data_IF_892072333403
#
_entry.id   IF_892072333403
#
_cell.length_a   1.000
_cell.length_b   1.000
_cell.length_c   1.000
_cell.angle_alpha   90.00
_cell.angle_beta   90.00
_cell.angle_gamma   90.00
#
_symmetry.space_group_name_H-M   'P 1'
#
loop_
_entity.id
_entity.type
_entity.pdbx_description
1 polymer ?
#
# COMPACT_ATOMS: atom_id res chain seq x y z
N UNK A 1 -22.75 3.73 7.89
CA UNK A 1 -23.63 4.09 6.61
C UNK A 1 -22.41 3.61 5.76
N UNK A 2 -23.14 3.03 4.68
CA UNK A 2 -22.36 2.72 3.06
C UNK A 2 -21.54 3.52 2.59
N UNK A 3 -21.94 5.13 3.04
CA UNK A 3 -20.71 5.54 2.36
C UNK A 3 -19.31 5.87 3.75
N UNK A 4 -19.35 5.23 4.41
CA UNK A 4 -18.19 5.50 5.28
C UNK A 4 -16.99 4.90 4.68
N UNK A 5 -16.64 4.81 3.48
CA UNK A 5 -15.36 4.57 2.89
C UNK A 5 -14.36 4.94 2.87
N UNK A 6 -13.33 4.26 3.56
CA UNK A 6 -12.05 4.30 4.18
C UNK A 6 -10.81 4.12 2.84
N UNK A 7 -9.80 4.66 2.66
CA UNK A 7 -8.54 4.28 2.15
C UNK A 7 -7.43 4.07 2.65
N UNK A 8 -6.69 3.44 2.10
CA UNK A 8 -5.29 3.27 2.32
C UNK A 8 -4.36 3.90 1.85
N UNK A 9 -3.25 4.28 2.14
CA UNK A 9 -2.37 5.15 1.23
C UNK A 9 -1.30 4.64 1.67
N UNK A 10 -0.67 4.27 0.51
CA UNK A 10 1.11 3.87 0.95
C UNK A 10 2.05 4.25 0.43
N UNK A 11 2.52 5.23 0.92
CA UNK A 11 4.23 5.97 -0.31
C UNK A 11 5.70 5.38 0.38
N UNK A 12 6.03 5.12 -0.58
CA UNK A 12 7.09 4.74 -0.50
C UNK A 12 8.40 5.70 -0.30
N UNK A 13 9.06 5.77 1.57
CA UNK A 13 10.00 6.64 1.30
C UNK A 13 11.38 5.99 1.56
N UNK A 14 11.95 4.74 0.69
CA UNK A 14 12.77 4.35 0.41
C UNK A 14 13.83 5.30 -0.22
N UNK A 15 15.08 5.16 0.06
CA UNK A 15 15.99 6.43 0.01
C UNK A 15 17.29 5.46 -1.31
N UNK A 16 16.91 3.57 -0.71
CA UNK A 16 17.63 2.98 -1.90
C UNK A 16 16.91 1.70 -2.79
N UNK A 17 17.23 1.13 -3.53
CA UNK A 17 16.68 0.28 -4.14
C UNK A 17 16.87 -1.08 -3.22
N UNK A 18 15.42 -2.11 -3.16
CA UNK A 18 15.62 -2.82 -2.11
C UNK A 18 15.06 -4.19 -3.20
N UNK A 19 15.35 -5.27 -2.66
CA UNK A 19 14.51 -6.74 -3.23
C UNK A 19 13.71 -7.20 -2.81
N UNK A 20 12.70 -7.85 -3.23
CA UNK A 20 11.26 -8.53 -2.50
C UNK A 20 10.36 -7.26 -2.08
N UNK A 21 9.78 -7.32 -1.07
CA UNK A 21 8.94 -6.18 -0.43
C UNK A 21 7.60 -5.73 -1.93
N UNK A 22 7.77 -6.74 -2.33
CA UNK A 22 6.49 -6.17 -3.74
C UNK A 22 5.23 -6.35 -2.66
N UNK A 23 4.34 -5.31 -3.07
CA UNK A 23 2.73 -5.21 -2.74
C UNK A 23 1.52 -5.78 -3.50
N UNK A 24 1.20 -6.60 -2.97
CA UNK A 24 0.18 -7.72 -3.67
C UNK A 24 -1.13 -6.67 -2.80
N UNK A 25 -2.00 -6.61 -4.49
CA UNK A 25 -3.29 -6.30 -4.08
C UNK A 25 -4.17 -7.57 -4.73
N UNK A 26 -5.15 -7.60 -3.70
CA UNK A 26 -6.80 -9.02 -4.02
C UNK A 26 -7.83 -8.45 -4.34
N UNK A 27 -8.16 -8.30 -5.70
CA UNK A 27 -9.42 -8.03 -5.92
C UNK A 27 -10.11 -8.84 -6.54
N UNK A 28 -10.07 -10.45 -6.09
CA UNK A 28 -10.69 -11.58 -7.00
C UNK A 28 -9.45 -12.75 -7.65
N UNK A 29 -8.26 -11.35 -8.06
CA UNK A 29 -7.30 -12.20 -8.36
C UNK A 29 -6.22 -11.20 -7.96
N UNK A 30 -5.03 -11.90 -7.41
CA UNK A 30 -3.86 -11.84 -7.14
C UNK A 30 -2.64 -10.86 -7.95
N UNK A 31 -2.87 -9.15 -7.42
CA UNK A 31 -2.06 -8.29 -8.42
C UNK A 31 -1.29 -7.92 -7.47
N UNK A 32 0.32 -7.55 -8.56
CA UNK A 32 1.84 -6.71 -7.77
C UNK A 32 1.57 -5.93 -8.43
N UNK A 33 2.52 -4.61 -7.79
CA UNK A 33 2.13 -3.24 -8.03
C UNK A 33 3.84 -2.73 -7.82
N UNK A 34 4.33 -3.64 -8.87
CA UNK A 34 5.62 -3.18 -8.70
C UNK A 34 6.19 -2.02 -8.73
N UNK A 35 5.11 -1.13 -8.96
CA UNK A 35 5.20 0.57 -9.50
C UNK A 35 5.57 1.32 -7.87
N UNK A 36 4.82 0.53 -7.01
CA UNK A 36 5.37 1.16 -5.62
C UNK A 36 6.38 1.26 -5.52
N UNK A 37 7.75 0.01 -5.86
CA UNK A 37 8.91 -0.04 -5.28
C UNK A 37 9.72 0.92 -6.04
N UNK A 38 9.43 2.11 -6.30
CA UNK A 38 10.06 3.19 -6.95
C UNK A 38 9.84 4.28 -5.86
N UNK A 39 11.20 5.24 -5.40
CA UNK A 39 10.87 6.15 -4.24
C UNK A 39 9.84 7.04 -4.45
N UNK A 40 9.27 7.20 -3.60
CA UNK A 40 8.20 8.90 -3.87
C UNK A 40 7.03 8.31 -4.58
N UNK A 41 6.90 7.09 -4.97
CA UNK A 41 5.71 6.73 -5.45
C UNK A 41 4.42 6.38 -4.28
N UNK A 42 3.40 6.37 -4.63
CA UNK A 42 2.49 6.05 -3.83
C UNK A 42 1.33 5.14 -4.30
N UNK A 43 0.68 4.56 -3.50
CA UNK A 43 -0.39 3.57 -3.96
C UNK A 43 -1.90 4.41 -3.17
N UNK A 44 -3.08 4.44 -3.23
CA UNK A 44 -4.56 4.41 -2.99
C UNK A 44 -5.44 3.07 -3.23
N UNK A 45 -5.86 2.95 -2.02
CA UNK A 45 -6.87 1.75 -2.56
C UNK A 45 -7.82 1.59 -1.36
N UNK A 46 -8.92 1.06 -1.86
CA UNK A 46 -9.92 1.15 -0.53
C UNK A 46 -9.44 0.12 0.67
N UNK A 47 -9.81 0.09 1.24
CA UNK A 47 -8.90 -0.70 2.98
C UNK A 47 -9.98 -1.99 2.36
N UNK A 48 -10.74 -2.09 2.04
CA UNK A 48 -11.37 -3.21 2.04
C UNK A 48 -10.64 -4.50 1.15
N UNK A 49 -9.73 -3.91 0.47
CA UNK A 49 -8.74 -4.80 -0.30
C UNK A 49 -8.31 -5.06 0.63
N UNK A 50 -8.08 -6.99 0.26
CA UNK A 50 -7.15 -7.20 0.79
C UNK A 50 -5.37 -7.14 0.12
N UNK A 51 -4.44 -6.83 0.97
CA UNK A 51 -3.21 -6.98 0.58
C UNK A 51 -2.08 -7.31 1.21
N UNK A 52 -1.24 -7.54 0.86
CA UNK A 52 0.35 -8.23 1.57
C UNK A 52 1.29 -7.92 0.86
N UNK A 53 2.29 -7.53 1.76
CA UNK A 53 3.68 -6.94 1.14
C UNK A 53 4.52 -8.93 1.68
N UNK A 54 5.31 -9.01 -0.01
CA UNK A 54 6.38 -9.83 0.44
C UNK A 54 7.90 -9.53 1.09
N UNK A 55 8.75 -10.71 1.81
CA UNK A 55 9.71 -9.69 2.68
C UNK A 55 10.12 -9.48 1.54
N UNK A 56 11.05 -8.69 2.31
CA UNK A 56 11.96 -8.50 1.85
C UNK A 56 13.18 -8.61 2.33
N UNK A 57 13.80 -9.00 0.47
CA UNK A 57 14.95 -10.06 0.86
C UNK A 57 16.51 -9.62 0.53
N UNK A 58 16.89 -8.06 0.21
CA UNK A 58 17.68 -7.54 0.33
C UNK A 58 17.58 -5.78 0.56
N UNK A 59 18.16 -5.27 1.29
CA UNK A 59 17.58 -3.88 1.62
C UNK A 59 17.07 -3.48 2.39
N UNK A 60 16.32 -2.44 2.68
CA UNK A 60 15.58 -1.80 3.39
C UNK A 60 14.39 -0.99 2.64
N UNK A 61 13.40 -1.81 2.99
CA UNK A 61 12.16 -1.04 2.91
C UNK A 61 11.52 -0.12 3.90
N UNK A 62 11.40 1.34 3.62
CA UNK A 62 10.73 2.18 4.36
C UNK A 62 9.33 3.06 3.88
N UNK A 63 8.27 2.65 4.76
CA UNK A 63 7.03 3.12 3.98
C UNK A 63 6.28 4.23 4.85
N UNK A 64 5.97 4.72 4.55
CA UNK A 64 4.12 5.91 5.17
C UNK A 64 3.20 5.20 4.64
N UNK A 65 2.24 4.82 5.72
CA UNK A 65 1.29 4.18 5.54
C UNK A 65 0.23 5.13 6.48
N UNK A 66 -0.72 5.79 5.73
CA UNK A 66 -2.03 6.32 5.86
C UNK A 66 -3.66 5.55 5.45
N UNK A 67 -4.53 6.11 6.34
CA UNK A 67 -5.97 5.81 6.66
C UNK A 67 -6.62 7.29 6.49
N UNK A 68 -7.21 6.83 4.70
CA UNK A 68 -8.44 8.60 4.79
C UNK A 68 -9.63 8.05 4.47
N UNK A 69 -10.58 9.10 4.96
CA UNK A 69 -12.08 8.77 5.35
C UNK A 69 -12.39 7.97 6.27
N UNK A 70 -13.55 6.89 6.33
CA UNK A 70 -14.13 6.39 7.27
C UNK A 70 -15.53 7.39 7.79
N UNK A 71 -15.73 6.84 9.36
CA UNK A 71 -17.42 7.62 9.70
C UNK A 71 -16.81 9.14 8.95
N UNK A 72 -18.24 9.75 9.29
CA UNK A 72 -17.96 11.10 9.42
C UNK A 72 -17.65 11.92 10.90
N UNK A 73 -16.60 12.51 10.83
CA UNK A 73 -16.96 13.66 11.91
C UNK A 73 -17.60 14.26 12.34
N UNK A 74 -17.92 14.07 13.59
CA UNK A 74 -19.64 14.91 14.29
C UNK A 74 -19.04 15.74 15.38
#
# INVERSE_FOLDING_TARGET
>A
PASDIKLTAILNLSTEPYEGGTLYLNTGNECSIPELKKPGNMIIFPSFILHKVKPVTKGVRKTLSAWVGGPKFQ
#
